data_IF_941989603677
#
_entry.id   IF_941989603677
#
_cell.length_a   1.000
_cell.length_b   1.000
_cell.length_c   1.000
_cell.angle_alpha   90.00
_cell.angle_beta   90.00
_cell.angle_gamma   90.00
#
_symmetry.space_group_name_H-M   'P 1'
#
loop_
_entity.id
_entity.type
_entity.pdbx_description
1 polymer ?
#
# COMPACT_ATOMS: atom_id res chain seq x y z
N UNK A 1 4.25 -8.85 4.14
CA UNK A 1 4.43 -9.97 2.87
C UNK A 1 5.81 -11.49 2.47
N UNK A 2 5.71 -12.31 3.12
CA UNK A 2 6.91 -13.24 2.90
C UNK A 2 7.68 -12.89 1.82
N UNK A 3 8.43 -13.46 1.53
CA UNK A 3 9.44 -13.43 -0.09
C UNK A 3 8.68 -14.83 -0.50
N UNK A 4 8.71 -15.95 0.43
CA UNK A 4 7.76 -17.32 0.03
C UNK A 4 6.22 -16.75 -0.88
N UNK A 5 5.64 -15.47 -0.03
CA UNK A 5 4.35 -15.02 -1.19
C UNK A 5 4.69 -14.42 -2.38
N UNK A 6 5.82 -13.90 -2.41
CA UNK A 6 5.39 -13.60 -3.88
C UNK A 6 6.00 -14.80 -5.62
N UNK A 7 6.15 -15.81 -5.36
CA UNK A 7 5.74 -16.61 -6.54
C UNK A 7 4.13 -17.32 -6.06
N UNK A 8 3.34 -17.07 -5.08
CA UNK A 8 2.21 -17.49 -5.20
C UNK A 8 1.49 -16.46 -5.41
N UNK A 9 2.09 -15.28 -6.11
CA UNK A 9 1.08 -14.27 -6.50
C UNK A 9 1.73 -14.30 -8.27
N UNK A 10 2.12 -14.97 -8.40
CA UNK A 10 2.92 -14.93 -10.29
C UNK A 10 1.71 -15.16 -11.16
N UNK A 11 2.05 -14.39 -11.69
CA UNK A 11 0.98 -14.33 -13.19
C UNK A 11 2.12 -14.18 -14.79
N UNK A 12 0.83 -14.28 -15.63
CA UNK A 12 1.29 -14.96 -16.98
C UNK A 12 1.32 -13.67 -18.09
N UNK A 13 1.78 -12.87 -18.74
CA UNK A 13 1.75 -12.41 -20.44
C UNK A 13 1.78 -13.11 -21.43
N UNK A 14 2.20 -12.54 -22.50
CA UNK A 14 3.07 -12.63 -23.48
C UNK A 14 4.21 -12.36 -23.55
N UNK A 15 5.36 -11.35 -22.77
CA UNK A 15 6.12 -11.12 -22.48
C UNK A 15 7.08 -12.32 -21.48
N UNK A 16 6.18 -12.73 -20.70
CA UNK A 16 7.24 -13.81 -19.45
C UNK A 16 6.03 -14.19 -18.29
N UNK A 17 6.56 -14.56 -17.45
CA UNK A 17 6.11 -14.69 -15.87
C UNK A 17 6.49 -13.81 -15.25
N UNK A 18 5.34 -12.94 -14.20
CA UNK A 18 5.75 -12.17 -13.38
C UNK A 18 5.47 -12.35 -12.23
N UNK A 19 6.19 -11.67 -11.08
CA UNK A 19 5.91 -11.68 -9.67
C UNK A 19 5.01 -10.42 -9.10
N UNK A 20 4.22 -10.35 -7.90
CA UNK A 20 4.22 -9.09 -7.29
C UNK A 20 5.13 -9.10 -6.09
N UNK A 21 5.82 -7.77 -5.85
CA UNK A 21 6.79 -7.82 -4.71
C UNK A 21 6.83 -7.26 -3.43
N UNK A 22 5.55 -6.56 -3.41
CA UNK A 22 4.49 -6.04 -2.75
C UNK A 22 2.93 -6.21 -2.63
N UNK A 23 2.31 -6.59 -1.81
CA UNK A 23 1.11 -7.22 -1.85
C UNK A 23 -0.10 -6.26 -3.03
N UNK A 24 -0.39 -6.72 -4.54
CA UNK A 24 -0.98 -6.12 -5.07
C UNK A 24 -2.51 -5.88 -4.42
N UNK A 25 -3.58 -5.32 -5.31
CA UNK A 25 -4.15 -4.88 -5.30
C UNK A 25 -5.54 -5.65 -6.21
N UNK A 26 -6.40 -5.78 -5.60
CA UNK A 26 -7.54 -7.16 -5.98
C UNK A 26 -7.39 -8.72 -5.59
N UNK A 27 -6.41 -8.58 -4.07
CA UNK A 27 -6.42 -9.49 -3.47
C UNK A 27 -7.30 -9.38 -2.20
N UNK A 28 -8.28 -10.90 -1.80
CA UNK A 28 -9.11 -10.49 -1.19
C UNK A 28 -9.08 -10.01 0.02
N UNK A 29 -7.56 -9.97 0.63
CA UNK A 29 -7.09 -9.22 1.99
C UNK A 29 -6.57 -8.26 1.98
N UNK A 30 -6.08 -7.66 0.50
CA UNK A 30 -5.10 -6.40 0.23
C UNK A 30 -5.81 -4.75 1.01
N UNK A 31 -7.02 -5.19 0.75
CA UNK A 31 -8.42 -3.72 1.66
C UNK A 31 -7.29 -3.69 3.16
N UNK A 32 -7.65 -4.85 3.74
CA UNK A 32 -7.57 -5.68 5.02
C UNK A 32 -6.39 -5.15 5.97
N UNK A 33 -5.69 -5.64 4.58
CA UNK A 33 -3.69 -5.16 5.17
C UNK A 33 -3.59 -3.47 4.67
N UNK A 34 -4.14 -2.74 3.85
CA UNK A 34 -4.03 -1.62 3.46
C UNK A 34 -4.78 -0.70 4.90
N UNK A 35 -6.11 -0.82 4.95
CA UNK A 35 -6.74 -0.26 6.23
C UNK A 35 -5.83 -0.06 7.44
N UNK A 36 -5.29 -1.65 7.85
CA UNK A 36 -4.27 -1.48 8.59
C UNK A 36 -3.05 -0.62 8.81
N UNK A 37 -2.82 -0.26 7.71
CA UNK A 37 -1.13 0.43 7.13
C UNK A 37 -1.51 1.95 7.22
N UNK A 38 -2.91 2.48 6.94
CA UNK A 38 -3.65 3.44 7.20
C UNK A 38 -3.77 3.68 8.96
N UNK A 39 -4.55 3.15 9.50
CA UNK A 39 -4.74 2.84 10.83
C UNK A 39 -3.48 2.92 11.62
N UNK A 40 -2.33 2.43 11.44
CA UNK A 40 -1.77 2.49 12.21
C UNK A 40 -0.62 3.86 11.71
N UNK A 41 -0.54 4.62 10.27
CA UNK A 41 0.14 5.21 9.61
C UNK A 41 -0.12 7.18 10.13
N UNK A 42 -1.86 6.90 10.57
CA UNK A 42 -2.53 8.40 10.69
C UNK A 42 -3.09 8.17 11.52
N UNK A 43 -2.96 7.13 13.08
CA UNK A 43 -3.49 6.67 14.30
C UNK A 43 -3.69 8.26 15.02
N UNK A 44 -2.95 9.29 14.81
CA UNK A 44 -3.21 10.13 15.48
C UNK A 44 -3.96 11.47 15.16
N UNK A 45 -4.44 10.96 13.36
CA UNK A 45 -5.05 12.27 13.18
C UNK A 45 -6.58 11.62 12.30
N UNK A 46 -6.73 10.86 12.18
CA UNK A 46 -8.16 9.73 11.90
C UNK A 46 -8.83 10.29 12.41
N UNK A 47 -10.34 10.46 12.30
CA UNK A 47 -11.48 10.90 12.84
C UNK A 47 -11.22 12.47 13.50
N UNK A 48 -10.40 12.90 13.04
CA UNK A 48 -10.22 14.49 12.85
C UNK A 48 -10.14 14.73 11.70
N UNK A 49 -9.03 15.28 10.89
CA UNK A 49 -9.00 16.15 10.05
C UNK A 49 -8.21 14.91 8.81
N UNK A 50 -8.79 13.73 9.19
CA UNK A 50 -8.72 12.20 7.88
C UNK A 50 -9.28 11.67 8.51
N UNK A 51 -10.21 10.64 6.88
CA UNK A 51 -11.15 9.58 6.85
C UNK A 51 -10.68 8.90 5.84
N UNK A 52 -10.31 7.39 6.02
CA UNK A 52 -9.89 6.66 5.18
C UNK A 52 -11.13 5.21 4.57
N UNK A 53 -11.21 5.06 3.63
CA UNK A 53 -11.80 4.92 2.95
C UNK A 53 -11.49 3.38 1.87
N UNK A 54 -11.21 2.44 2.56
CA UNK A 54 -10.61 1.19 1.30
C UNK A 54 -9.39 1.38 0.96
N UNK A 55 -9.93 2.22 -0.41
CA UNK A 55 -8.93 2.34 -1.51
C UNK A 55 -8.62 4.28 -1.16
N UNK A 56 -9.36 4.78 -0.91
CA UNK A 56 -9.35 6.18 -0.72
C UNK A 56 -8.95 7.49 0.64
N UNK A 57 -8.05 7.76 0.67
CA UNK A 57 -8.09 8.72 2.06
C UNK A 57 -8.33 10.27 1.90
N UNK A 58 -9.75 10.90 2.70
CA UNK A 58 -10.39 11.83 2.58
C UNK A 58 -9.46 12.85 3.59
N UNK A 59 -9.22 13.87 3.29
CA UNK A 59 -8.24 15.36 3.96
C UNK A 59 -9.30 16.28 4.15
N UNK A 60 -9.52 16.48 5.61
CA UNK A 60 -10.76 17.25 5.69
C UNK A 60 -9.49 18.33 6.49
N UNK A 61 -9.21 19.68 5.64
CA UNK A 61 -8.46 21.18 6.16
C UNK A 61 -9.51 22.14 6.12
N UNK A 62 -9.45 23.21 7.02
CA UNK A 62 -9.45 24.74 6.82
C UNK A 62 -8.75 25.20 6.03
N UNK A 63 -7.65 25.60 5.64
CA UNK A 63 -6.28 25.87 5.13
C UNK A 63 -5.61 25.00 4.29
N UNK A 64 -5.41 25.95 3.25
CA UNK A 64 -4.25 24.94 2.33
C UNK A 64 -3.17 24.27 2.62
N UNK A 65 -2.79 24.77 3.76
CA UNK A 65 -1.64 24.04 4.53
C UNK A 65 -1.39 22.64 5.02
N UNK A 66 -1.08 21.50 4.03
CA UNK A 66 -1.20 20.37 4.45
C UNK A 66 0.03 19.72 5.46
N UNK A 67 1.09 20.82 5.55
CA UNK A 67 1.85 20.23 6.25
C UNK A 67 1.43 19.35 8.08
N UNK A 68 0.80 19.69 8.26
CA UNK A 68 -0.27 19.12 9.47
C UNK A 68 -0.47 17.89 9.51
N UNK A 69 -0.69 17.08 8.26
CA UNK A 69 -1.23 15.83 8.01
C UNK A 69 -0.08 15.13 7.58
N UNK A 70 0.70 15.07 7.95
CA UNK A 70 2.50 14.43 8.17
C UNK A 70 2.45 12.82 8.40
N UNK A 71 1.98 11.97 7.20
CA UNK A 71 1.72 10.61 7.78
C UNK A 71 3.14 9.91 8.19
N UNK A 72 3.24 9.05 9.55
CA UNK A 72 4.57 8.63 10.00
C UNK A 72 5.26 8.44 8.84
N UNK A 73 7.17 8.60 8.80
CA UNK A 73 7.66 8.27 7.46
C UNK A 73 8.61 6.89 7.63
N UNK A 74 7.93 6.10 9.28
CA UNK A 74 8.84 4.96 9.12
C UNK A 74 7.47 3.67 8.98
N UNK A 75 6.56 4.34 8.92
CA UNK A 75 5.21 3.47 8.71
C UNK A 75 4.94 3.10 7.23
N UNK A 76 5.15 4.19 6.53
CA UNK A 76 4.20 4.35 5.16
C UNK A 76 5.11 3.67 4.30
N UNK A 77 6.42 3.16 4.52
CA UNK A 77 7.66 3.41 3.67
C UNK A 77 7.04 2.00 2.83
N UNK A 78 6.43 0.75 2.88
CA UNK A 78 6.28 -0.27 2.55
C UNK A 78 5.36 0.15 1.18
N UNK A 79 4.69 1.24 1.23
CA UNK A 79 3.68 1.55 0.17
C UNK A 79 4.58 2.46 -0.95
N UNK A 80 5.34 3.39 0.01
CA UNK A 80 6.36 4.47 -0.98
C UNK A 80 7.60 3.49 -1.78
N UNK A 81 7.67 2.37 -0.97
CA UNK A 81 8.87 1.23 -1.96
C UNK A 81 8.15 0.39 -2.65
N UNK A 82 6.72 0.75 -3.45
CA UNK A 82 5.95 -0.55 -4.09
C UNK A 82 7.11 -0.53 -5.25
N UNK A 83 7.43 -1.59 -5.81
CA UNK A 83 7.96 -1.63 -6.75
C UNK A 83 7.41 -2.13 -7.99
N UNK A 84 7.62 -2.10 -9.27
CA UNK A 84 7.10 -2.91 -10.02
C UNK A 84 6.91 -4.76 -10.11
N UNK A 85 6.03 -5.43 -10.60
CA UNK A 85 6.40 -6.72 -11.12
C UNK A 85 7.73 -6.86 -11.66
N UNK A 86 8.75 -8.04 -10.30
CA UNK A 86 9.92 -8.85 -10.97
C UNK A 86 9.51 -9.86 -12.16
N UNK A 87 10.29 -10.23 -13.02
CA UNK A 87 10.32 -11.64 -13.89
C UNK A 87 10.90 -12.32 -13.02
N UNK A 88 10.07 -13.24 -13.49
CA UNK A 88 10.60 -15.22 -12.59
C UNK A 88 11.58 -15.41 -13.78
N UNK A 89 12.24 -15.17 -14.22
CA UNK A 89 13.40 -15.58 -15.50
C UNK A 89 14.83 -14.75 -15.19
N UNK A 90 15.75 -15.30 -13.88
CA UNK A 90 17.14 -15.19 -14.05
C UNK A 90 17.03 -16.45 -12.55
N UNK A 91 16.81 -17.70 -12.45
CA UNK A 91 17.06 -18.80 -11.82
C UNK A 91 17.16 -19.41 -12.92
#
# INVERSE_FOLDING_TARGET
MSEDDEEKMAFYTDQGTYCYTKMPFGLKNAEATYQRLVDSAFQEKLGQNLEAYFDDIVIKSYVETLEEIRANPKKTKDVADMQSPKILKEM
#
